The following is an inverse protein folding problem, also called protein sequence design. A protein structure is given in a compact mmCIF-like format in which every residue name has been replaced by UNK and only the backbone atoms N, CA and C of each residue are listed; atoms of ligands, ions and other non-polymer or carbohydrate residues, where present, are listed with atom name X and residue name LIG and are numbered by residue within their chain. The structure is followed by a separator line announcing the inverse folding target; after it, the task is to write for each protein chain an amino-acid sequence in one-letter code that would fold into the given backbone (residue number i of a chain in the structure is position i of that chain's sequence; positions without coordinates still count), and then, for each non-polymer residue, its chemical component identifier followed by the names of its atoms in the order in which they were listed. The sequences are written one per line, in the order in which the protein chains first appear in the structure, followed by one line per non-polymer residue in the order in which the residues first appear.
data_IF_804016639307
#
_entry.id   IF_804016639307
#
_cell.length_a   1.000
_cell.length_b   1.000
_cell.length_c   1.000
_cell.angle_alpha   90.00
_cell.angle_beta   90.00
_cell.angle_gamma   90.00
#
_symmetry.space_group_name_H-M   'P 1'
#
loop_
_entity.id
_entity.type
_entity.pdbx_description
1 polymer ?
#
# COMPACT_ATOMS: atom_id res chain seq x y z
N UNK A 1 15.68 -8.34 -0.84
CA UNK A 1 14.16 -9.32 0.00
C UNK A 1 12.87 -8.51 -0.52
N UNK A 2 11.90 -9.22 -1.03
CA UNK A 2 10.75 -8.17 -1.51
C UNK A 2 10.08 -8.39 -0.04
N UNK A 3 9.20 -6.82 -0.14
CA UNK A 3 8.32 -6.59 0.76
C UNK A 3 6.53 -6.91 0.57
N UNK A 4 6.42 -7.74 1.45
CA UNK A 4 4.68 -7.94 1.33
C UNK A 4 4.26 -6.76 1.77
N UNK A 5 3.22 -5.81 1.00
CA UNK A 5 2.28 -4.57 1.57
C UNK A 5 0.94 -5.03 1.33
N UNK A 6 0.22 -4.15 2.18
CA UNK A 6 -1.49 -4.17 2.60
C UNK A 6 -1.71 -2.53 1.96
N UNK A 7 -2.68 -2.33 0.83
CA UNK A 7 -3.03 -1.41 0.08
C UNK A 7 -4.23 -0.51 1.03
N UNK A 8 -3.79 1.02 1.32
CA UNK A 8 -5.21 1.48 1.91
C UNK A 8 -5.26 2.31 1.58
N UNK A 9 -6.61 3.05 0.89
CA UNK A 9 -7.29 4.32 -0.09
C UNK A 9 -8.26 5.13 0.99
N UNK A 10 -8.03 6.35 0.81
CA UNK A 10 -9.28 7.21 1.07
C UNK A 10 -9.95 7.56 0.05
N UNK A 11 -11.32 8.36 0.39
CA UNK A 11 -11.97 8.92 -0.38
C UNK A 11 -11.30 9.98 -1.97
N UNK A 12 -10.69 10.83 -1.00
CA UNK A 12 -9.76 11.71 -2.00
C UNK A 12 -8.52 11.19 -2.47
N UNK A 13 -8.09 9.60 -2.32
CA UNK A 13 -7.30 9.40 -3.63
C UNK A 13 -6.01 9.25 -2.67
N UNK A 14 -5.68 9.47 -1.79
CA UNK A 14 -4.50 9.11 -1.07
C UNK A 14 -4.42 7.68 -0.47
N UNK A 15 -3.36 7.05 -0.48
CA UNK A 15 -2.93 5.97 -0.14
C UNK A 15 -1.85 5.42 0.77
N UNK A 16 -1.99 4.71 1.79
CA UNK A 16 -1.04 3.90 2.67
C UNK A 16 -0.64 3.16 2.56
N UNK A 17 1.02 2.67 2.79
CA UNK A 17 1.34 1.26 2.39
C UNK A 17 1.59 0.97 3.59
N UNK A 18 1.08 -0.68 3.55
CA UNK A 18 1.39 -1.06 5.33
C UNK A 18 2.31 -2.39 5.49
N UNK A 19 2.69 -3.35 6.00
CA UNK A 19 2.91 -4.26 5.96
C UNK A 19 2.06 -5.18 6.90
N UNK A 20 2.65 -6.58 6.95
CA UNK A 20 2.11 -7.88 8.18
C UNK A 20 2.05 -7.33 9.39
N UNK A 21 2.78 -6.16 10.21
CA UNK A 21 3.01 -5.90 11.07
C UNK A 21 2.11 -4.50 11.35
N UNK A 22 1.10 -4.34 10.72
CA UNK A 22 0.87 -3.15 10.68
C UNK A 22 1.99 -1.95 10.78
N UNK A 23 2.86 -2.20 9.92
CA UNK A 23 3.77 -1.26 10.26
C UNK A 23 3.71 -0.25 8.87
N UNK A 24 3.35 0.87 8.96
CA UNK A 24 3.55 2.12 8.26
C UNK A 24 4.69 1.79 6.84
N UNK A 25 4.60 2.09 6.29
CA UNK A 25 5.84 1.87 4.92
C UNK A 25 6.21 3.65 4.07
N UNK A 26 5.10 3.68 3.38
CA UNK A 26 4.59 5.15 2.69
C UNK A 26 3.32 5.19 2.27
N UNK A 27 3.66 6.61 1.88
CA UNK A 27 1.91 7.75 1.75
C UNK A 27 2.20 8.62 0.01
N UNK A 28 1.11 8.02 -0.79
CA UNK A 28 0.65 8.27 -1.78
C UNK A 28 0.06 9.95 -1.52
N UNK A 29 0.86 10.66 -0.88
CA UNK A 29 0.57 12.23 -0.67
C UNK A 29 0.57 12.94 -1.74
N UNK A 30 -0.54 13.90 -2.50
CA UNK A 30 -0.66 15.15 -3.40
C UNK A 30 0.21 15.20 -3.91
N UNK A 31 -0.22 13.84 -5.25
CA UNK A 31 -0.21 13.08 -6.11
C UNK A 31 1.37 12.79 -6.75
N UNK A 32 2.14 12.25 -5.09
CA UNK A 32 3.62 11.65 -4.90
C UNK A 32 3.45 10.71 -3.69
N UNK A 33 4.86 9.52 -4.28
CA UNK A 33 5.10 8.77 -3.01
C UNK A 33 6.13 9.77 -2.38
N UNK A 34 5.78 8.80 -0.81
CA UNK A 34 6.45 9.38 0.13
C UNK A 34 7.04 8.29 1.23
N UNK A 35 8.23 8.28 1.19
CA UNK A 35 8.65 7.26 2.32
C UNK A 35 8.54 7.87 3.90
N UNK A 36 8.57 6.82 4.84
CA UNK A 36 8.39 7.29 6.50
C UNK A 36 7.66 8.45 6.75
N UNK A 37 6.15 9.30 5.91
CA UNK A 37 5.33 9.93 6.16
C UNK A 37 4.25 9.42 6.07
N UNK A 38 3.75 8.87 8.19
CA UNK A 38 2.71 8.42 8.04
C UNK A 38 2.12 10.02 8.27
N UNK A 39 0.67 9.92 7.64
CA UNK A 39 -0.52 10.83 7.92
C UNK A 39 -0.70 11.34 9.50
N UNK A 40 -0.85 11.98 9.57
CA UNK A 40 -1.56 12.55 10.83
C UNK A 40 -2.71 11.71 11.24
N UNK A 41 -2.39 11.29 12.80
CA UNK A 41 -4.20 10.17 13.15
C UNK A 41 -5.31 10.61 12.85
N UNK A 42 -5.34 11.97 12.54
CA UNK A 42 -6.58 12.71 11.99
C UNK A 42 -7.11 12.67 10.55
N UNK A 43 -5.90 12.92 9.55
CA UNK A 43 -6.42 12.28 8.49
C UNK A 43 -6.75 11.43 7.78
N UNK A 44 -6.45 10.01 8.70
CA UNK A 44 -7.18 8.57 8.54
C UNK A 44 -8.50 7.85 9.20
N UNK A 45 -9.28 8.76 9.30
CA UNK A 45 -10.39 8.42 10.08
C UNK A 45 -10.91 7.89 8.60
N UNK A 46 -11.45 7.79 7.50
CA UNK A 46 -11.76 6.97 6.22
C UNK A 46 -10.88 6.40 5.30
N UNK A 47 -9.92 5.44 5.57
CA UNK A 47 -8.94 4.57 5.07
C UNK A 47 -9.49 2.98 4.58
N UNK A 48 -10.51 2.68 2.92
CA UNK A 48 -10.41 1.75 2.91
C UNK A 48 -9.54 1.02 2.61
N UNK A 49 -9.38 -0.56 2.42
CA UNK A 49 -8.61 -1.46 1.94
C UNK A 49 -9.12 -1.86 0.51
N UNK A 50 -7.77 -1.67 -0.39
CA UNK A 50 -8.23 -1.90 -1.49
C UNK A 50 -8.09 -3.22 -1.95
N UNK A 51 -9.32 -3.96 -2.59
CA UNK A 51 -9.73 -5.04 -2.75
C UNK A 51 -9.65 -5.55 -4.05
N UNK A 52 -9.77 -4.46 -4.99
CA UNK A 52 -9.39 -4.88 -6.51
C UNK A 52 -7.76 -4.93 -6.89
N UNK A 53 -7.71 -6.48 -7.24
CA UNK A 53 -6.64 -6.74 -7.92
C UNK A 53 -5.63 -5.83 -8.81
N UNK A 54 -6.37 -5.57 -9.77
CA UNK A 54 -5.78 -4.42 -10.88
C UNK A 54 -5.54 -2.89 -10.55
N UNK A 55 -5.81 -2.84 -9.18
CA UNK A 55 -5.79 -1.44 -8.75
C UNK A 55 -4.43 -1.60 -7.94
N UNK A 56 -4.59 -2.51 -7.19
CA UNK A 56 -3.49 -3.30 -6.33
C UNK A 56 -2.20 -2.84 -7.10
N UNK A 57 -2.52 -4.07 -7.94
CA UNK A 57 -0.79 -4.28 -8.86
C UNK A 57 -0.58 -3.04 -9.92
N UNK A 58 -1.57 -1.84 -10.02
CA UNK A 58 -1.05 -0.39 -10.52
C UNK A 58 -0.55 0.32 -9.81
N UNK A 59 -0.70 0.59 -8.53
CA UNK A 59 -0.48 1.27 -7.41
C UNK A 59 0.64 0.76 -7.12
N UNK A 60 1.21 -0.49 -6.53
CA UNK A 60 2.37 -0.89 -6.62
C UNK A 60 3.40 -0.73 -7.54
N UNK A 61 2.80 -0.73 -8.92
CA UNK A 61 3.72 -0.91 -10.15
C UNK A 61 4.64 0.47 -10.00
N UNK A 62 3.46 1.96 -10.05
CA UNK A 62 3.73 3.24 -9.21
C UNK A 62 4.48 3.04 -8.32
N UNK A 63 4.21 2.77 -6.91
CA UNK A 63 4.94 2.43 -6.16
C UNK A 63 6.58 2.28 -6.10
N UNK A 64 6.57 0.74 -6.96
CA UNK A 64 8.00 0.04 -6.64
C UNK A 64 9.00 1.09 -7.43
N UNK A 65 8.17 2.16 -8.67
CA UNK A 65 8.83 2.85 -9.36
C UNK A 65 9.70 4.10 -8.72
N UNK A 66 8.64 5.06 -7.59
CA UNK A 66 8.81 5.73 -7.36
C UNK A 66 9.65 5.81 -5.56
N UNK A 67 9.93 4.90 -5.21
CA UNK A 67 10.63 4.55 -3.53
C UNK A 67 11.87 3.55 -4.35
N UNK A 68 12.09 3.10 -5.63
CA UNK A 68 13.00 1.77 -5.63
C UNK A 68 12.92 0.85 -4.98
N UNK A 69 11.95 0.49 -4.48
CA UNK A 69 11.65 -0.95 -3.20
C UNK A 69 10.95 -1.71 -4.38
N UNK A 70 11.07 -3.00 -3.91
CA UNK A 70 10.43 -4.38 -4.31
C UNK A 70 9.26 -4.50 -3.34
N UNK A 71 8.59 -4.26 -3.61
CA UNK A 71 7.09 -3.77 -3.25
C UNK A 71 5.88 -4.87 -3.73
N UNK A 72 5.24 -6.23 -2.48
CA UNK A 72 4.87 -6.88 -3.21
C UNK A 72 3.29 -6.94 -2.65
N UNK A 73 2.14 -7.18 -3.42
CA UNK A 73 0.58 -7.59 -2.90
C UNK A 73 0.96 -8.78 -2.01
N UNK A 74 0.28 -8.01 -0.68
CA UNK A 74 0.08 -9.41 0.33
C UNK A 74 -1.21 -10.16 0.08
N UNK A 75 -2.06 -9.41 -0.31
CA UNK A 75 -3.61 -9.94 -0.64
C UNK A 75 -3.03 -11.40 -1.55
N UNK A 76 -2.55 -11.45 -2.17
CA UNK A 76 -2.01 -12.71 -3.05
C UNK A 76 -1.84 -13.73 -2.63
N UNK A 77 -0.83 -13.71 -1.36
CA UNK A 77 -0.55 -14.82 -0.37
C UNK A 77 -1.93 -15.72 -0.24
N UNK A 78 -3.38 -15.63 -0.12
CA UNK A 78 -3.98 -16.21 -0.17
C UNK A 78 -4.44 -17.26 -1.19
N UNK A 79 -3.62 -17.51 -2.13
CA UNK A 79 -4.09 -17.97 -3.55
C UNK A 79 -2.88 -19.40 -3.91
N UNK A 80 -1.69 -19.44 -2.71
CA UNK A 80 -1.57 -20.79 -2.65
C UNK A 80 -1.94 -21.54 -2.00
N UNK A 81 -2.14 -22.93 -2.26
CA UNK A 81 -2.97 -24.33 -1.64
C UNK A 81 -2.37 -24.29 -0.95
N UNK A 82 -2.95 -24.64 0.49
CA UNK A 82 -2.42 -25.23 1.46
C UNK A 82 -2.49 -26.58 1.39
N UNK A 83 -0.94 -27.09 0.67
CA UNK A 83 -0.85 -28.55 1.09
C UNK A 83 -0.85 -29.18 2.45
#
# INVERSE_FOLDING_TARGET
MKRKVLLQKSDIGEICLFDRRDKFHASFKDGKWVNDVLFDSYELEEFNLIDDLNEIESVLAEARTALACPLLDESSDNLAPRN
#
